data_IF_498767731033
#
_entry.id   IF_498767731033
#
_cell.length_a   1.000
_cell.length_b   1.000
_cell.length_c   1.000
_cell.angle_alpha   90.00
_cell.angle_beta   90.00
_cell.angle_gamma   90.00
#
_symmetry.space_group_name_H-M   'P 1'
#
loop_
_entity.id
_entity.type
_entity.pdbx_description
1 polymer ?
#
# COMPACT_ATOMS: atom_id res chain seq x y z
N UNK A 1 -0.58 18.83 -7.67
CA UNK A 1 0.00 18.11 -8.26
C UNK A 1 0.56 16.71 -7.38
N UNK A 2 1.01 16.02 -7.71
CA UNK A 2 2.46 15.36 -6.93
C UNK A 2 3.61 15.19 -7.74
N UNK A 3 4.64 15.06 -6.60
CA UNK A 3 6.06 14.98 -7.56
C UNK A 3 6.75 13.90 -7.14
N UNK A 4 7.61 13.99 -7.94
CA UNK A 4 9.03 12.80 -8.08
C UNK A 4 8.89 12.01 -6.73
N UNK A 5 9.17 13.03 -6.03
CA UNK A 5 9.49 12.54 -4.49
C UNK A 5 8.43 11.75 -3.75
N UNK A 6 7.57 12.63 -3.58
CA UNK A 6 6.03 11.84 -3.66
C UNK A 6 5.44 10.51 -3.93
N UNK A 7 5.97 10.23 -5.04
CA UNK A 7 5.63 9.13 -5.90
C UNK A 7 6.69 8.15 -5.44
N UNK A 8 7.60 8.15 -5.17
CA UNK A 8 9.07 7.64 -4.69
C UNK A 8 8.50 6.92 -3.17
N UNK A 9 7.81 7.68 -2.40
CA UNK A 9 7.53 7.63 -1.22
C UNK A 9 6.67 6.83 -1.14
N UNK A 10 5.50 7.07 -1.97
CA UNK A 10 4.63 5.87 -1.95
C UNK A 10 4.80 4.94 -2.53
N UNK A 11 5.44 4.76 -3.16
CA UNK A 11 6.02 3.08 -3.71
C UNK A 11 6.93 2.67 -2.78
N UNK A 12 7.28 3.05 -1.60
CA UNK A 12 8.32 2.62 -0.27
C UNK A 12 7.39 2.21 0.94
N UNK A 13 5.94 3.05 0.95
CA UNK A 13 4.88 3.03 1.76
C UNK A 13 4.45 1.61 1.44
N UNK A 14 4.09 1.44 0.09
CA UNK A 14 3.78 0.16 -0.52
C UNK A 14 4.15 -0.93 -0.64
N UNK A 15 5.74 -0.71 -0.41
CA UNK A 15 6.43 -1.95 0.05
C UNK A 15 6.28 -2.70 -2.06
N UNK A 16 6.40 -1.67 -2.84
CA UNK A 16 6.47 -2.13 -4.28
C UNK A 16 7.76 -1.66 -5.12
N UNK A 17 7.88 -2.80 -6.28
CA UNK A 17 9.16 -2.78 -7.15
C UNK A 17 8.45 -1.88 -7.92
N UNK A 18 9.30 -0.89 -9.55
CA UNK A 18 8.70 -0.26 -10.00
C UNK A 18 7.55 -1.32 -11.24
N UNK A 19 8.43 -2.51 -11.59
CA UNK A 19 8.12 -3.39 -12.56
C UNK A 19 6.45 -3.89 -11.80
N UNK A 20 6.49 -3.82 -10.62
CA UNK A 20 4.79 -4.41 -9.78
C UNK A 20 3.87 -3.18 -10.17
N UNK A 21 4.62 -1.68 -10.02
CA UNK A 21 3.97 -0.66 -10.10
C UNK A 21 3.22 -0.54 -11.43
N UNK A 22 4.20 -1.15 -12.61
CA UNK A 22 3.48 -0.85 -13.88
C UNK A 22 3.00 -1.97 -14.22
N UNK A 23 2.44 -3.18 -13.38
CA UNK A 23 1.91 -3.84 -13.61
C UNK A 23 0.29 -4.03 -13.14
N UNK A 24 0.50 -3.15 -12.29
CA UNK A 24 -0.73 -3.11 -11.33
C UNK A 24 -1.01 -1.90 -11.11
N UNK A 25 -0.51 -0.89 -11.23
CA UNK A 25 -1.50 0.70 -11.62
C UNK A 25 -1.35 1.17 -12.14
N UNK A 26 -0.53 1.33 -13.05
CA UNK A 26 -0.37 1.92 -15.04
C UNK A 26 -0.64 0.77 -15.61
N UNK A 27 -0.68 -0.74 -15.52
CA UNK A 27 -1.34 -1.68 -16.37
C UNK A 27 -0.62 -1.58 -17.56
N UNK A 28 0.39 -1.36 -18.04
CA UNK A 28 1.16 -1.18 -19.35
C UNK A 28 2.48 -1.85 -19.47
N UNK A 29 2.82 -2.18 -18.23
CA UNK A 29 4.19 -2.47 -18.01
C UNK A 29 5.53 -1.63 -18.43
N UNK A 30 5.67 -0.20 -18.39
CA UNK A 30 6.11 0.46 -19.11
C UNK A 30 7.19 1.19 -17.59
N UNK A 31 7.99 0.52 -17.52
CA UNK A 31 8.78 0.85 -16.50
C UNK A 31 9.77 2.23 -16.86
N UNK A 32 10.44 2.25 -18.24
CA UNK A 32 11.03 3.50 -18.54
C UNK A 32 10.42 4.43 -18.09
N UNK A 33 8.90 4.51 -18.50
CA UNK A 33 7.72 6.39 -17.96
C UNK A 33 8.39 6.11 -16.49
N UNK A 34 7.96 5.00 -15.90
CA UNK A 34 7.75 5.26 -14.23
C UNK A 34 8.94 5.46 -14.06
N UNK A 35 10.18 5.32 -14.23
CA UNK A 35 11.44 5.67 -13.77
C UNK A 35 11.96 7.29 -13.94
N UNK A 36 11.34 7.57 -15.46
CA UNK A 36 11.10 9.48 -15.49
C UNK A 36 10.29 9.92 -15.18
N UNK A 37 9.08 9.03 -14.02
CA UNK A 37 8.51 10.25 -13.06
C UNK A 37 9.07 10.31 -12.13
N UNK A 38 10.06 9.32 -11.89
CA UNK A 38 10.68 9.17 -10.26
C UNK A 38 11.95 10.06 -10.38
N UNK A 39 12.02 10.23 -11.29
CA UNK A 39 13.40 11.31 -12.01
C UNK A 39 12.88 12.88 -11.71
N UNK A 40 11.92 12.63 -11.84
CA UNK A 40 10.88 14.10 -12.45
C UNK A 40 11.12 15.00 -13.20
N UNK A 41 11.99 13.90 -14.54
CA UNK A 41 12.03 14.42 -16.06
C UNK A 41 10.99 14.45 -16.98
N UNK A 42 9.53 14.18 -16.55
CA UNK A 42 8.27 14.28 -16.50
C UNK A 42 7.27 14.23 -15.64
N UNK A 43 6.08 15.16 -15.97
CA UNK A 43 5.02 15.50 -14.59
C UNK A 43 4.29 13.54 -14.85
N UNK A 44 4.08 13.11 -13.65
CA UNK A 44 3.19 12.23 -13.46
C UNK A 44 1.76 12.67 -14.38
N UNK A 45 1.44 11.16 -14.85
CA UNK A 45 0.13 11.12 -15.42
C UNK A 45 -1.32 11.43 -14.21
N UNK A 46 -1.93 12.57 -14.77
CA UNK A 46 -3.15 13.03 -13.63
C UNK A 46 -4.04 11.66 -13.34
N UNK A 47 -4.17 10.79 -14.28
CA UNK A 47 -5.27 10.03 -14.08
C UNK A 47 -4.03 8.40 -12.46
N UNK A 48 -2.84 8.20 -13.41
CA UNK A 48 -2.09 7.98 -12.36
C UNK A 48 -2.29 8.16 -10.82
N UNK A 49 -1.57 9.51 -10.41
CA UNK A 49 -2.12 10.46 -9.59
C UNK A 49 -3.49 10.46 -8.74
N UNK A 50 -4.53 10.37 -9.66
CA UNK A 50 -5.48 9.88 -8.92
C UNK A 50 -5.93 8.59 -7.95
N UNK A 51 -5.15 7.92 -9.13
CA UNK A 51 -4.84 5.88 -8.73
C UNK A 51 -4.61 6.25 -7.28
N UNK A 52 -3.21 6.42 -7.25
CA UNK A 52 -2.18 6.42 -6.18
C UNK A 52 -2.61 7.38 -4.97
N UNK A 53 -3.68 8.44 -5.24
CA UNK A 53 -4.28 9.06 -3.99
C UNK A 53 -5.45 8.03 -3.34
N UNK A 54 -6.31 7.04 -4.13
CA UNK A 54 -7.55 6.80 -3.76
C UNK A 54 -6.39 5.33 -2.74
N UNK A 55 -5.85 4.86 -3.16
CA UNK A 55 -4.81 3.61 -2.76
C UNK A 55 -4.16 4.74 -1.12
N UNK A 56 -3.91 5.83 -0.87
CA UNK A 56 -3.46 6.23 0.00
C UNK A 56 -4.53 6.66 0.62
N UNK A 57 -5.75 6.58 0.48
CA UNK A 57 -7.07 6.60 0.90
C UNK A 57 -7.78 5.75 1.58
N UNK A 58 -7.61 4.83 0.69
CA UNK A 58 -7.82 3.27 1.26
C UNK A 58 -7.33 2.55 2.61
N UNK A 59 -6.06 2.81 2.24
CA UNK A 59 -5.17 2.81 3.28
C UNK A 59 -5.46 3.34 5.08
N UNK A 60 -5.44 4.84 4.86
CA UNK A 60 -6.25 5.86 5.73
C UNK A 60 -7.05 5.46 6.21
N UNK A 61 -7.76 4.81 5.65
CA UNK A 61 -9.36 3.81 5.99
C UNK A 61 -9.61 3.02 6.75
N UNK A 62 -8.53 2.42 6.55
CA UNK A 62 -8.38 1.01 7.16
C UNK A 62 -7.53 1.15 8.17
N UNK A 63 -6.28 1.95 8.44
CA UNK A 63 -5.45 2.30 9.99
C UNK A 63 -7.09 2.63 10.79
N UNK A 64 -7.79 4.37 10.60
CA UNK A 64 -8.59 4.08 10.99
C UNK A 64 -9.70 3.35 12.00
N UNK A 65 -9.73 2.65 10.77
CA UNK A 65 -10.85 1.47 11.36
C UNK A 65 -10.26 0.58 12.04
N UNK A 66 -8.89 -0.12 11.97
CA UNK A 66 -8.15 -0.86 13.00
C UNK A 66 -7.73 0.10 14.50
N UNK A 67 -7.45 1.39 14.65
CA UNK A 67 -7.25 2.14 15.78
C UNK A 67 -8.41 2.41 16.33
N UNK A 68 -9.78 2.15 15.72
CA UNK A 68 -11.04 2.41 16.29
C UNK A 68 -11.54 1.17 16.90
N UNK A 69 -10.97 0.21 16.39
CA UNK A 69 -11.55 -1.14 17.26
C UNK A 69 -10.56 -1.58 18.24
N UNK A 70 -9.15 -1.31 18.52
CA UNK A 70 -8.35 -1.17 19.32
C UNK A 70 -8.74 -0.28 20.38
N UNK A 71 -8.86 1.27 20.14
CA UNK A 71 -9.75 1.88 21.22
C UNK A 71 -10.55 1.63 22.01
N UNK A 72 -11.71 0.72 21.51
CA UNK A 72 -12.93 0.12 21.95
C UNK A 72 -12.52 -0.84 22.41
N UNK A 73 -11.39 -1.58 22.65
CA UNK A 73 -11.62 -2.97 23.31
C UNK A 73 -10.08 -2.85 24.25
N UNK A 74 -10.74 -4.03 25.22
CA UNK A 74 -9.62 -4.20 25.73
C UNK A 74 -8.57 -5.51 25.93
N UNK A 75 -7.54 -5.65 25.71
CA UNK A 75 -6.78 -7.03 25.33
C UNK A 75 -6.04 -6.92 24.45
N UNK A 76 -5.21 -7.98 24.15
CA UNK A 76 -4.32 -7.98 23.12
C UNK A 76 -4.42 -8.21 21.90
N UNK A 77 -4.00 -6.89 20.94
CA UNK A 77 -4.08 -7.15 19.72
C UNK A 77 -3.19 -7.77 18.86
N UNK A 78 -3.69 -8.61 18.21
CA UNK A 78 -2.56 -8.92 17.10
C UNK A 78 -3.06 -9.57 15.85
N UNK A 79 -2.56 -9.11 14.59
CA UNK A 79 -3.03 -9.35 13.48
C UNK A 79 -1.89 -10.52 12.50
N UNK A 80 -2.24 -11.05 11.46
CA UNK A 80 -1.67 -11.65 10.79
C UNK A 80 -0.01 -10.97 9.56
N UNK A 81 0.63 -11.57 9.20
CA UNK A 81 1.34 -10.47 8.62
C UNK A 81 1.36 -11.92 7.26
N UNK A 82 1.20 -11.31 6.00
CA UNK A 82 1.19 -12.47 4.75
C UNK A 82 2.57 -11.99 3.78
N UNK A 83 3.65 -12.63 4.08
CA UNK A 83 4.92 -12.40 2.78
C UNK A 83 4.85 -12.52 1.82
N UNK A 84 3.75 -13.14 1.48
CA UNK A 84 3.38 -13.15 -0.42
C UNK A 84 1.83 -12.97 -0.57
N UNK A 85 1.78 -13.07 -1.38
CA UNK A 85 0.07 -13.38 -1.75
C UNK A 85 -0.88 -14.23 -1.76
N UNK A 86 -0.42 -15.42 -2.10
CA UNK A 86 -0.96 -16.43 -1.89
C UNK A 86 -1.37 -16.70 -0.40
N UNK A 87 -0.72 -16.33 0.29
CA UNK A 87 -0.88 -16.17 2.16
C UNK A 87 -1.91 -15.63 2.46
N UNK A 88 -1.45 -14.36 2.23
CA UNK A 88 -2.73 -13.54 1.92
C UNK A 88 -4.34 -14.16 1.30
N UNK A 89 -4.53 -14.75 0.18
CA UNK A 89 -5.61 -15.48 -0.50
C UNK A 89 -6.05 -16.25 0.17
N UNK A 90 -5.53 -17.05 1.13
CA UNK A 90 -6.00 -18.67 1.89
C UNK A 90 -6.66 -17.75 2.84
N UNK A 91 -6.49 -16.61 2.96
CA UNK A 91 -7.88 -15.62 4.08
C UNK A 91 -8.93 -14.74 3.31
N UNK A 92 -7.77 -13.92 2.61
CA UNK A 92 -8.97 -12.98 1.59
C UNK A 92 -9.01 -13.59 0.53
N UNK A 93 -9.87 -14.60 0.30
CA UNK A 93 -10.14 -15.60 -1.09
C UNK A 93 -9.96 -14.69 -2.27
N UNK A 94 -11.19 -13.56 -2.16
CA UNK A 94 -11.27 -12.45 -3.61
C UNK A 94 -10.62 -10.75 -3.22
N UNK A 95 -9.15 -10.88 -2.53
CA UNK A 95 -7.93 -10.18 -2.17
C UNK A 95 -7.12 -9.90 -3.68
N UNK A 96 -7.01 -8.99 -4.04
CA UNK A 96 -5.85 -8.71 -4.90
C UNK A 96 -4.89 -8.23 -4.66
N UNK A 97 -3.68 -7.96 -5.45
CA UNK A 97 -1.97 -7.76 -5.25
C UNK A 97 -2.84 -6.21 -4.42
N UNK A 98 -2.91 -5.37 -4.87
CA UNK A 98 -3.41 -3.88 -4.23
C UNK A 98 -3.81 -3.70 -2.76
N UNK A 99 -4.51 -4.96 -2.54
CA UNK A 99 -5.48 -4.64 -1.48
C UNK A 99 -4.54 -5.76 -0.54
N UNK A 100 -3.54 -6.75 -0.76
CA UNK A 100 -2.90 -7.16 -0.01
C UNK A 100 -1.71 -6.21 0.09
N UNK A 101 -0.91 -5.46 -0.75
CA UNK A 101 0.05 -3.98 -0.32
C UNK A 101 -0.89 -3.05 0.69
N UNK A 102 -1.95 -2.95 1.02
CA UNK A 102 -2.24 -1.78 1.11
C UNK A 102 -2.38 -2.87 2.91
N UNK A 103 -2.91 -4.01 3.43
CA UNK A 103 -2.64 -4.59 4.03
C UNK A 103 -1.39 -4.59 4.85
N UNK A 104 -0.16 -5.57 3.97
CA UNK A 104 1.22 -5.66 4.67
C UNK A 104 1.27 -4.09 4.95
N UNK A 105 1.02 -3.02 3.95
CA UNK A 105 1.85 -1.55 4.87
C UNK A 105 0.76 -0.90 5.85
N UNK A 106 -0.16 -1.54 5.98
CA UNK A 106 -0.96 -0.72 7.05
C UNK A 106 -0.48 -1.90 8.50
N UNK A 107 -0.36 -3.35 8.42
CA UNK A 107 0.17 -3.97 9.02
C UNK A 107 1.63 -3.84 9.59
N UNK A 108 2.53 -3.34 8.73
CA UNK A 108 4.05 -2.86 9.12
C UNK A 108 3.61 -1.31 10.08
N UNK A 109 2.65 -0.84 9.66
CA UNK A 109 2.41 0.74 10.99
C UNK A 109 1.95 0.63 11.94
N UNK A 110 0.84 -0.48 12.08
CA UNK A 110 0.39 -0.92 13.12
C UNK A 110 1.40 -1.26 14.68
N UNK A 111 1.45 -1.98 13.84
CA UNK A 111 3.05 -3.08 14.63
C UNK A 111 4.42 -1.59 15.52
N UNK A 112 4.44 -0.98 13.99
CA UNK A 112 5.85 0.50 14.60
C UNK A 112 5.52 1.22 15.46
N UNK A 113 4.13 1.20 15.73
CA UNK A 113 3.44 2.07 16.60
C UNK A 113 3.18 1.83 18.02
N UNK A 114 3.92 0.05 18.27
CA UNK A 114 3.51 -0.69 19.16
C UNK A 114 1.77 -1.09 19.10
N UNK A 115 0.78 -0.76 18.44
CA UNK A 115 -0.31 -0.88 18.72
C UNK A 115 -1.30 -2.61 18.09
N UNK A 116 -0.45 -3.24 17.47
CA UNK A 116 -0.45 -4.74 17.09
C UNK A 116 0.70 -5.58 16.93
N UNK A 117 0.74 -6.41 17.44
CA UNK A 117 1.32 -8.11 17.42
C UNK A 117 1.15 -8.46 15.72
N UNK A 118 2.42 -8.70 15.42
CA UNK A 118 2.63 -9.58 14.03
C UNK A 118 2.48 -11.23 14.56
N UNK A 119 1.87 -11.84 13.43
CA UNK A 119 1.80 -13.35 13.56
C UNK A 119 1.58 -13.90 12.03
#
# INVERSE_FOLDING_TARGET
MMNALELQALRRIFDMTIEECTIYITQDNNSATWQQWEAGDIPISPEIIARLKEMKARRQRRINAIVDKINNRIGNNTMRYFPDLSSFQSIYTEGDFIEWKIYQSVAAELFAHDLERLC
#
